data_IF_052077239217
#
_entry.id   IF_052077239217
#
_cell.length_a   1.000
_cell.length_b   1.000
_cell.length_c   1.000
_cell.angle_alpha   90.00
_cell.angle_beta   90.00
_cell.angle_gamma   90.00
#
_symmetry.space_group_name_H-M   'P 1'
#
loop_
_entity.id
_entity.type
_entity.pdbx_description
1 polymer ?
#
# COMPACT_ATOMS: atom_id res chain seq x y z
N UNK A 1 13.43 8.28 0.39
CA UNK A 1 13.61 8.44 1.75
C UNK A 1 12.91 9.94 1.78
N UNK A 2 12.60 10.35 2.97
CA UNK A 2 11.81 11.88 3.29
C UNK A 2 13.17 12.90 3.60
N UNK A 3 13.89 13.84 2.05
CA UNK A 3 14.39 14.46 3.09
C UNK A 3 15.72 14.44 4.11
N UNK A 4 15.64 15.25 4.88
CA UNK A 4 16.88 15.32 5.66
C UNK A 4 16.75 14.29 6.47
N UNK A 5 15.70 13.52 7.37
CA UNK A 5 16.12 12.61 7.68
C UNK A 5 16.32 11.26 7.13
N UNK A 6 16.11 10.96 5.73
CA UNK A 6 16.66 10.13 5.05
C UNK A 6 17.77 9.98 4.50
N UNK A 7 18.33 11.38 4.70
CA UNK A 7 19.80 11.71 4.52
C UNK A 7 20.89 11.08 5.60
N UNK A 8 20.17 11.64 6.83
CA UNK A 8 20.79 11.36 7.86
C UNK A 8 21.33 9.81 8.10
N UNK A 9 20.08 9.55 7.78
CA UNK A 9 20.08 8.08 7.80
C UNK A 9 21.06 6.75 7.10
N UNK A 10 21.39 7.26 6.01
CA UNK A 10 21.70 7.03 4.59
C UNK A 10 23.44 7.15 5.11
N UNK A 11 24.11 8.14 6.07
CA UNK A 11 24.73 8.11 6.88
C UNK A 11 25.38 7.32 7.20
N UNK A 12 24.61 6.16 8.26
CA UNK A 12 24.70 5.30 8.99
C UNK A 12 24.76 3.96 8.44
N UNK A 13 24.84 4.14 6.75
CA UNK A 13 24.94 3.07 5.51
C UNK A 13 26.48 1.79 6.19
N UNK A 14 27.55 2.42 6.66
CA UNK A 14 28.30 1.30 6.94
C UNK A 14 28.24 0.52 7.48
N UNK A 15 27.44 1.27 8.62
CA UNK A 15 27.49 0.50 9.98
C UNK A 15 26.40 -0.65 9.90
N UNK A 16 25.49 0.05 9.04
CA UNK A 16 24.08 -1.17 8.83
C UNK A 16 24.85 -2.41 8.12
N UNK A 17 25.72 -2.19 7.27
CA UNK A 17 26.18 -3.44 6.62
C UNK A 17 26.97 -3.80 7.25
N UNK A 18 27.65 -3.50 8.48
CA UNK A 18 28.12 -4.19 9.80
C UNK A 18 27.30 -5.16 10.59
N UNK A 19 26.40 -4.82 10.69
CA UNK A 19 25.76 -4.93 12.17
C UNK A 19 24.43 -5.31 11.81
N UNK A 20 23.84 -5.20 10.39
CA UNK A 20 22.86 -6.12 10.40
C UNK A 20 21.33 -4.62 10.73
N UNK A 21 21.62 -3.90 11.38
CA UNK A 21 20.67 -3.33 12.30
C UNK A 21 19.92 -1.98 10.83
N UNK A 22 19.01 -1.75 10.89
CA UNK A 22 18.74 -0.63 9.78
C UNK A 22 19.45 0.77 10.18
N UNK A 23 19.53 1.33 9.09
CA UNK A 23 20.55 2.59 9.29
C UNK A 23 19.52 3.91 10.11
N UNK A 24 18.47 3.76 9.78
CA UNK A 24 17.15 4.32 10.41
C UNK A 24 17.40 4.13 12.16
N UNK A 25 17.30 2.94 12.40
CA UNK A 25 17.05 2.91 14.32
C UNK A 25 18.44 3.48 14.53
N UNK A 26 19.70 2.93 13.99
CA UNK A 26 21.30 3.33 14.19
C UNK A 26 21.52 5.14 14.67
N UNK A 27 20.48 5.86 13.69
CA UNK A 27 20.45 7.21 13.75
C UNK A 27 19.80 8.25 14.87
N UNK A 28 18.43 7.29 14.71
CA UNK A 28 17.15 7.93 15.65
C UNK A 28 17.13 7.27 17.23
N UNK A 29 17.53 5.64 16.74
CA UNK A 29 17.21 5.17 18.43
C UNK A 29 16.04 4.42 18.06
N UNK A 30 14.87 4.79 17.04
CA UNK A 30 14.05 4.03 17.24
C UNK A 30 13.42 3.71 15.53
N UNK A 31 12.13 2.34 15.58
CA UNK A 31 11.86 2.17 14.67
C UNK A 31 11.52 3.12 13.74
N UNK A 32 11.03 3.18 12.05
CA UNK A 32 10.45 4.34 11.45
C UNK A 32 9.11 4.80 11.48
N UNK A 33 8.37 3.74 11.99
CA UNK A 33 7.26 3.51 11.96
C UNK A 33 6.17 4.00 13.33
N UNK A 34 7.80 3.96 14.18
CA UNK A 34 7.41 4.47 15.53
C UNK A 34 8.00 6.16 15.97
N UNK A 35 8.51 6.31 14.69
CA UNK A 35 9.22 8.15 14.86
C UNK A 35 8.12 8.55 13.47
N UNK A 36 7.23 7.97 12.72
CA UNK A 36 6.22 8.53 11.98
C UNK A 36 5.21 8.36 12.94
N UNK A 37 4.71 7.87 14.14
CA UNK A 37 3.47 7.77 15.20
C UNK A 37 4.11 9.28 15.98
N UNK A 38 5.13 9.34 16.17
CA UNK A 38 5.49 10.77 17.13
C UNK A 38 5.63 11.98 16.38
N UNK A 39 5.94 11.36 15.41
CA UNK A 39 6.59 13.03 14.76
C UNK A 39 5.09 13.42 12.80
N UNK A 40 4.25 14.30 13.85
CA UNK A 40 3.38 14.11 12.50
C UNK A 40 3.64 15.07 11.45
N UNK A 41 4.88 15.95 11.78
CA UNK A 41 5.19 16.22 10.48
C UNK A 41 5.97 15.87 9.58
N UNK A 42 6.42 15.11 10.05
CA UNK A 42 7.08 13.49 9.26
C UNK A 42 6.59 12.67 8.69
N UNK A 43 5.46 12.01 9.54
CA UNK A 43 4.32 11.31 8.59
C UNK A 43 3.11 12.23 7.54
N UNK A 44 3.26 13.51 7.23
CA UNK A 44 2.63 14.56 6.67
C UNK A 44 3.11 14.35 5.51
N UNK A 45 4.46 14.23 5.59
CA UNK A 45 5.27 14.28 4.50
C UNK A 45 5.71 12.85 3.50
N UNK A 46 5.56 11.73 4.60
CA UNK A 46 5.81 10.57 4.19
C UNK A 46 4.15 10.29 3.31
N UNK A 47 3.29 10.67 3.83
CA UNK A 47 1.78 10.57 3.18
C UNK A 47 2.02 11.14 1.66
N UNK A 48 2.29 12.40 1.70
CA UNK A 48 1.98 12.77 0.45
C UNK A 48 3.35 12.12 -0.41
N UNK A 49 4.41 11.87 -0.63
CA UNK A 49 5.29 10.91 -1.01
C UNK A 49 4.44 9.53 -1.59
N UNK A 50 3.80 8.83 -0.58
CA UNK A 50 3.25 7.62 -1.09
C UNK A 50 1.87 7.95 -2.12
N UNK A 51 1.43 8.79 -1.64
CA UNK A 51 0.50 9.31 -2.35
C UNK A 51 0.74 9.90 -4.24
N UNK A 52 1.71 10.38 -4.17
CA UNK A 52 2.34 11.16 -5.24
C UNK A 52 2.58 9.38 -6.16
N UNK A 53 3.46 8.78 -5.62
CA UNK A 53 3.91 7.77 -6.02
C UNK A 53 2.37 6.75 -6.39
N UNK A 54 0.90 6.87 -5.64
CA UNK A 54 0.16 5.68 -6.27
C UNK A 54 -0.55 6.65 -7.59
N UNK A 55 0.02 7.80 -7.42
CA UNK A 55 -1.04 8.62 -8.80
C UNK A 55 0.05 8.12 -10.13
N UNK A 56 1.29 7.94 -9.54
CA UNK A 56 2.24 7.72 -11.04
C UNK A 56 1.46 5.77 -11.02
N UNK A 57 1.22 5.19 -10.44
CA UNK A 57 1.45 3.76 -10.37
C UNK A 57 -0.58 3.78 -11.09
N UNK A 58 -1.20 4.58 -10.74
CA UNK A 58 -2.44 4.93 -11.63
C UNK A 58 -2.64 4.94 -13.01
N UNK A 59 -1.97 6.07 -13.10
CA UNK A 59 -1.40 6.11 -15.10
C UNK A 59 -0.65 4.64 -15.53
N UNK A 60 -0.21 4.35 -15.41
CA UNK A 60 0.63 3.01 -15.16
C UNK A 60 -0.67 2.15 -15.73
N UNK A 61 -1.32 2.18 -14.66
CA UNK A 61 -2.70 0.91 -14.82
C UNK A 61 -3.59 1.64 -15.48
N UNK A 62 -4.00 2.69 -15.88
CA UNK A 62 -4.38 3.03 -16.26
C UNK A 62 -4.55 2.88 -18.23
N UNK A 63 -2.99 2.85 -18.15
CA UNK A 63 -2.51 2.91 -19.72
C UNK A 63 -2.59 0.85 -20.13
N UNK A 64 -2.81 0.13 -19.24
CA UNK A 64 -2.83 -1.25 -19.12
C UNK A 64 -4.26 -1.55 -20.28
N UNK A 65 -4.27 -3.29 -20.88
CA UNK A 65 -4.96 -3.67 -21.53
C UNK A 65 -6.27 -3.64 -20.74
N UNK A 66 -7.10 -3.13 -20.39
CA UNK A 66 -8.22 -3.27 -19.94
C UNK A 66 -9.33 -4.16 -20.81
N UNK A 67 -9.98 -5.03 -20.36
CA UNK A 67 -11.28 -5.63 -20.98
C UNK A 67 -12.34 -4.45 -20.92
N UNK A 68 -12.40 -4.03 -19.60
CA UNK A 68 -13.44 -3.20 -18.82
C UNK A 68 -14.61 -3.48 -18.31
N UNK A 69 -14.12 -5.18 -17.66
CA UNK A 69 -15.04 -5.74 -17.19
C UNK A 69 -14.83 -6.26 -15.79
N UNK A 70 -13.29 -5.92 -15.64
CA UNK A 70 -12.04 -6.65 -14.88
C UNK A 70 -12.74 -5.69 -13.21
N UNK A 71 -12.54 -7.26 -12.40
CA UNK A 71 -12.78 -6.53 -10.61
C UNK A 71 -11.26 -6.40 -10.57
N UNK A 72 -11.02 -5.29 -9.70
CA UNK A 72 -9.46 -5.46 -9.17
C UNK A 72 -9.49 -5.20 -7.79
N UNK A 73 -8.75 -6.12 -7.22
CA UNK A 73 -8.17 -6.60 -5.86
C UNK A 73 -6.97 -5.84 -5.25
N UNK A 74 -6.67 -4.50 -4.58
CA UNK A 74 -5.97 -4.01 -4.14
C UNK A 74 -5.75 -4.63 -2.33
N UNK A 75 -4.68 -5.30 -2.67
CA UNK A 75 -4.23 -5.88 -1.24
C UNK A 75 -3.52 -5.24 -0.64
N UNK A 76 -3.49 -4.51 0.74
CA UNK A 76 -2.80 -3.96 1.26
C UNK A 76 -3.06 -2.28 0.91
N UNK A 77 -4.51 -1.72 0.24
CA UNK A 77 -5.03 -0.53 -0.65
C UNK A 77 -5.09 0.42 0.02
N UNK A 78 -4.54 0.45 1.70
CA UNK A 78 -4.44 1.70 2.30
C UNK A 78 -6.09 2.82 2.38
N UNK A 79 -5.73 3.62 2.72
CA UNK A 79 -6.91 4.79 1.99
C UNK A 79 -7.76 4.94 0.82
N UNK A 80 -7.64 3.88 0.11
CA UNK A 80 -8.12 3.42 -1.42
C UNK A 80 -8.14 4.17 -2.71
N UNK A 81 -6.89 5.75 -2.28
CA UNK A 81 -6.59 6.18 -3.67
C UNK A 81 -6.33 5.68 -4.75
N UNK A 82 -5.37 4.90 -4.90
CA UNK A 82 -4.88 3.80 -5.87
C UNK A 82 -5.78 3.69 -6.70
N UNK A 83 -6.84 2.70 -6.41
CA UNK A 83 -8.65 1.99 -6.77
C UNK A 83 -9.25 3.57 -7.15
N UNK A 84 -9.35 4.67 -6.53
CA UNK A 84 -9.77 5.38 -6.58
C UNK A 84 -9.63 6.43 -8.21
N UNK A 85 -8.54 6.37 -8.09
CA UNK A 85 -7.73 6.76 -9.48
C UNK A 85 -7.88 6.17 -10.64
N UNK A 86 -7.46 4.87 -10.21
CA UNK A 86 -7.85 3.99 -11.55
C UNK A 86 -9.24 3.71 -12.16
N UNK A 87 -10.48 3.71 -11.21
CA UNK A 87 -11.93 3.70 -11.61
C UNK A 87 -12.52 4.93 -12.28
N UNK A 88 -11.96 6.00 -11.31
CA UNK A 88 -12.27 7.24 -12.33
C UNK A 88 -11.58 7.38 -13.53
N UNK A 89 -10.37 6.94 -13.79
CA UNK A 89 -10.28 6.46 -15.47
C UNK A 89 -10.91 5.63 -16.12
N UNK A 90 -11.10 4.10 -15.64
CA UNK A 90 -11.52 3.41 -16.27
C UNK A 90 -13.35 2.76 -15.78
N UNK A 91 -13.88 3.45 -16.32
CA UNK A 91 -15.31 3.34 -15.65
C UNK A 91 -16.14 2.14 -16.01
N UNK A 92 -15.50 1.12 -16.59
CA UNK A 92 -16.34 -0.34 -16.66
C UNK A 92 -15.06 -1.24 -15.73
N UNK A 93 -14.68 -0.68 -14.93
CA UNK A 93 -13.45 -1.77 -13.85
C UNK A 93 -14.35 -1.77 -12.31
N UNK A 94 -14.47 -2.73 -11.64
CA UNK A 94 -14.68 -2.70 -10.52
C UNK A 94 -13.57 -3.22 -9.66
N UNK A 95 -13.99 -2.57 -7.94
CA UNK A 95 -12.91 -2.48 -7.46
C UNK A 95 -13.16 -3.09 -6.13
N UNK A 96 -12.23 -3.61 -5.33
CA UNK A 96 -11.84 -4.18 -3.72
C UNK A 96 -10.73 -3.97 -3.20
N UNK A 97 -11.24 -2.60 -2.21
CA UNK A 97 -9.83 -2.66 -1.26
C UNK A 97 -10.12 -3.46 -0.22
N UNK A 98 -8.74 -3.74 0.41
CA UNK A 98 -8.90 -5.19 1.06
C UNK A 98 -7.35 -4.16 2.00
N UNK A 99 -7.99 -4.08 3.43
CA UNK A 99 -6.84 -3.72 4.49
C UNK A 99 -7.41 -4.13 6.08
N UNK A 100 -6.50 -3.84 6.77
CA UNK A 100 -6.98 -3.53 8.25
C UNK A 100 -8.30 -3.12 8.52
N UNK A 101 -8.86 -3.16 9.29
CA UNK A 101 -10.47 -2.86 9.78
C UNK A 101 -10.45 -1.34 9.82
N UNK A 102 -9.20 -0.78 10.82
CA UNK A 102 -8.97 0.40 11.01
C UNK A 102 -8.50 1.75 9.43
N UNK A 103 -7.94 0.95 8.66
CA UNK A 103 -7.83 1.09 7.56
C UNK A 103 -8.30 1.60 6.37
N UNK A 104 -9.54 0.51 6.37
CA UNK A 104 -10.54 0.33 5.41
C UNK A 104 -11.60 1.61 5.61
N UNK A 105 -12.15 2.32 6.76
CA UNK A 105 -12.98 2.85 7.43
C UNK A 105 -12.64 4.37 6.50
N UNK A 106 -11.53 4.41 6.20
CA UNK A 106 -10.90 6.02 5.67
C UNK A 106 -11.17 5.81 4.18
N UNK A 107 -10.73 4.72 3.61
CA UNK A 107 -11.13 4.24 2.21
C UNK A 107 -13.04 4.23 1.89
N UNK A 108 -13.26 3.77 2.86
CA UNK A 108 -15.06 4.00 2.47
C UNK A 108 -15.22 5.35 2.31
N UNK A 109 -14.88 6.26 3.79
CA UNK A 109 -15.51 7.03 3.79
C UNK A 109 -14.82 8.22 2.07
N UNK A 110 -13.39 7.93 1.66
CA UNK A 110 -12.98 8.51 0.38
C UNK A 110 -13.65 7.69 -0.50
N UNK A 111 -13.95 6.70 -0.98
CA UNK A 111 -14.87 6.27 -1.92
C UNK A 111 -16.51 6.78 -2.25
N UNK A 112 -16.67 6.89 -1.32
CA UNK A 112 -18.22 7.54 -0.45
C UNK A 112 -18.12 8.83 -1.21
N UNK A 113 -16.97 9.89 -1.30
CA UNK A 113 -16.98 11.30 -1.45
C UNK A 113 -16.23 11.17 -3.14
N UNK A 114 -16.02 10.21 -3.35
CA UNK A 114 -15.78 10.05 -4.93
C UNK A 114 -16.70 9.90 -5.78
N UNK A 115 -18.17 8.67 -5.21
CA UNK A 115 -19.24 8.35 -5.72
C UNK A 115 -18.95 7.30 -6.42
N UNK A 116 -18.45 6.53 -5.65
CA UNK A 116 -17.41 5.27 -6.41
C UNK A 116 -18.05 3.85 -5.37
N UNK A 117 -19.22 4.07 -4.39
CA UNK A 117 -19.58 3.06 -3.80
C UNK A 117 -20.53 2.20 -4.48
N UNK A 118 -20.66 1.93 -5.78
CA UNK A 118 -21.46 1.30 -6.76
C UNK A 118 -20.58 0.19 -7.03
N UNK A 119 -19.26 0.55 -7.38
CA UNK A 119 -18.48 0.52 -8.16
C UNK A 119 -17.34 -0.49 -7.57
N UNK A 120 -16.79 -0.10 -6.34
CA UNK A 120 -15.83 0.04 -5.26
C UNK A 120 -16.25 -0.63 -3.95
N UNK A 121 -16.10 -1.58 -3.42
CA UNK A 121 -15.79 -2.07 -1.85
C UNK A 121 -14.91 -2.06 -1.07
N UNK A 122 -15.28 -1.78 0.00
CA UNK A 122 -14.05 -2.15 1.16
C UNK A 122 -14.30 -3.38 1.81
N UNK A 123 -12.95 -4.01 1.78
CA UNK A 123 -13.32 -5.26 2.67
C UNK A 123 -12.60 -5.43 3.60
N UNK A 124 -12.42 -5.41 5.16
CA UNK A 124 -11.11 -5.69 6.26
C UNK A 124 -10.94 -7.08 6.41
N UNK A 125 -10.01 -6.92 6.78
CA UNK A 125 -9.17 -8.08 7.02
C UNK A 125 -7.73 -7.96 7.08
N UNK A 126 -6.89 -9.49 7.35
CA UNK A 126 -5.23 -9.40 7.29
C UNK A 126 -4.71 -10.66 6.58
N UNK A 127 -3.69 -10.46 5.63
CA UNK A 127 -3.55 -11.31 4.63
C UNK A 127 -2.88 -12.59 5.22
N UNK A 128 -2.85 -12.99 6.41
CA UNK A 128 -3.01 -13.95 7.66
C UNK A 128 -4.45 -14.58 7.55
N UNK A 129 -5.59 -14.31 8.10
CA UNK A 129 -6.30 -14.77 8.46
C UNK A 129 -7.25 -15.03 6.95
N UNK A 130 -7.39 -14.42 6.15
CA UNK A 130 -7.83 -14.32 5.09
C UNK A 130 -8.16 -13.30 3.60
N UNK A 131 -8.72 -13.58 2.81
CA UNK A 131 -8.59 -12.41 1.49
C UNK A 131 -9.69 -12.28 0.53
N UNK A 132 -10.38 -11.72 -0.02
CA UNK A 132 -11.48 -11.11 -1.30
C UNK A 132 -11.00 -12.41 -2.15
N UNK A 133 -11.85 -12.59 -2.51
CA UNK A 133 -12.07 -13.97 -3.41
C UNK A 133 -12.88 -13.24 -5.14
N UNK A 134 -12.96 -13.65 -6.17
CA UNK A 134 -13.32 -13.33 -7.08
C UNK A 134 -13.09 -12.49 -8.05
N UNK A 135 -11.70 -11.41 -7.55
CA UNK A 135 -11.03 -10.35 -8.56
C UNK A 135 -10.05 -11.36 -9.73
N UNK A 136 -10.18 -10.35 -10.55
CA UNK A 136 -9.79 -10.49 -11.60
C UNK A 136 -8.52 -10.68 -12.40
N UNK A 137 -8.09 -9.61 -11.34
CA UNK A 137 -6.28 -8.77 -11.05
C UNK A 137 -6.08 -8.47 -9.81
N UNK A 138 -5.23 -8.75 -8.91
CA UNK A 138 -4.92 -8.67 -7.92
C UNK A 138 -3.55 -7.47 -7.53
N UNK A 139 -3.91 -6.81 -7.53
CA UNK A 139 -2.51 -5.15 -7.01
C UNK A 139 -2.33 -5.56 -5.78
N UNK A 140 -1.12 -4.98 -5.56
CA UNK A 140 -0.10 -4.92 -4.41
C UNK A 140 0.80 -4.20 -4.05
N UNK A 141 0.70 -2.74 -3.69
CA UNK A 141 1.39 -1.52 -4.07
C UNK A 141 2.05 -1.86 -2.73
N UNK A 142 3.69 -1.57 -2.96
CA UNK A 142 4.31 -0.92 -1.26
C UNK A 142 4.23 -2.15 -0.47
N UNK A 143 3.82 -3.29 -0.31
CA UNK A 143 3.60 -4.21 0.48
C UNK A 143 4.45 -5.39 1.21
N UNK A 144 5.11 -5.98 -0.13
CA UNK A 144 6.57 -6.92 0.04
C UNK A 144 7.68 -6.70 0.74
N UNK A 145 8.04 -5.35 0.31
CA UNK A 145 9.35 -5.05 0.86
C UNK A 145 8.99 -4.84 2.28
N UNK A 146 8.10 -4.56 2.97
CA UNK A 146 7.88 -4.11 4.38
C UNK A 146 8.04 -5.40 5.13
N UNK A 147 8.28 -6.42 4.75
CA UNK A 147 8.41 -7.91 5.32
C UNK A 147 9.99 -8.36 5.32
N UNK A 148 11.02 -8.12 6.48
CA UNK A 148 12.11 -8.38 6.51
C UNK A 148 12.42 -10.28 6.42
N UNK A 149 11.22 -10.77 6.62
CA UNK A 149 11.55 -12.74 6.39
C UNK A 149 10.72 -12.85 4.68
N UNK A 150 11.32 -13.77 3.91
CA UNK A 150 11.69 -14.42 2.81
C UNK A 150 9.65 -15.06 3.25
N UNK A 151 10.03 -15.36 4.45
CA UNK A 151 8.56 -16.78 4.42
C UNK A 151 7.26 -16.63 4.49
N UNK A 152 7.09 -14.76 5.11
CA UNK A 152 6.00 -14.16 5.61
C UNK A 152 5.53 -13.61 3.70
N UNK A 153 6.73 -12.77 3.34
CA UNK A 153 7.07 -12.63 1.74
C UNK A 153 5.93 -13.52 1.11
N UNK A 154 6.61 -14.81 1.02
CA UNK A 154 6.61 -16.01 0.11
C UNK A 154 5.02 -16.39 0.90
N UNK A 155 4.37 -16.86 1.98
CA UNK A 155 3.40 -16.64 2.51
C UNK A 155 2.23 -15.78 1.98
N UNK A 156 2.86 -15.22 1.60
CA UNK A 156 1.83 -13.61 0.70
C UNK A 156 1.36 -14.07 -0.40
N UNK A 157 2.21 -14.27 -1.17
CA UNK A 157 2.31 -14.64 -2.28
C UNK A 157 1.66 -16.04 -2.61
N UNK A 158 1.92 -16.74 -2.11
CA UNK A 158 1.01 -18.26 -2.09
C UNK A 158 -0.24 -17.70 -1.61
N UNK A 159 -0.38 -17.03 -0.48
CA UNK A 159 -2.48 -16.69 -0.50
C UNK A 159 -2.54 -15.93 -1.87
N UNK A 160 -2.41 -15.28 -2.38
CA UNK A 160 -2.94 -14.49 -3.99
C UNK A 160 -2.88 -15.66 -4.62
N UNK A 161 -1.74 -16.78 -5.52
CA UNK A 161 -2.08 -17.78 -5.98
C UNK A 161 -3.14 -18.94 -5.83
N UNK A 162 -3.52 -19.05 -4.82
CA UNK A 162 -5.24 -19.22 -4.27
C UNK A 162 -5.91 -18.95 -4.50
N UNK A 163 -6.28 -17.36 -4.52
CA UNK A 163 -7.33 -16.90 -4.24
C UNK A 163 -7.61 -16.58 -6.47
N UNK A 164 -6.81 -16.50 -7.08
CA UNK A 164 -7.10 -16.54 -8.57
C UNK A 164 -7.10 -17.89 -8.99
#
# INVERSE_FOLDING_TARGET
LVGEVGHLAMGATSRMIQTGEPAFNLVFGAAWEEHLATEPHARTRFNRLVAARKELLADHLADHRWTGQETVIDLGGGNGALLQDLLARRTGLRGIVFDLPEVVAEATERLRAAGLTNRCQTVAGSFVSGRPHGGDVYLRSHILHGWDDDDHARQILQAVRRAI
#
